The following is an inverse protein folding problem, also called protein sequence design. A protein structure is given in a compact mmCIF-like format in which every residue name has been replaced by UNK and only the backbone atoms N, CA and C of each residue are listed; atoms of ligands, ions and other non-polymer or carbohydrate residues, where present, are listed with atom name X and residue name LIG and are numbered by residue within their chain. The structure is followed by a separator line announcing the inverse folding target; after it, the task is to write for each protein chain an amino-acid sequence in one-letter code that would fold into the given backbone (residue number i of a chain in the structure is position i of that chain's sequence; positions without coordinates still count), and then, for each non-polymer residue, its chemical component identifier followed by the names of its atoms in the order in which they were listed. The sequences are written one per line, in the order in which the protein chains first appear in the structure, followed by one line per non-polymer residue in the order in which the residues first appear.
data_IF_636630707957
#
_entry.id   IF_636630707957
#
_cell.length_a   1.000
_cell.length_b   1.000
_cell.length_c   1.000
_cell.angle_alpha   90.00
_cell.angle_beta   90.00
_cell.angle_gamma   90.00
#
_symmetry.space_group_name_H-M   'P 1'
#
loop_
_entity.id
_entity.type
_entity.pdbx_description
1 polymer ?
#
# COMPACT_ATOMS: atom_id res chain seq x y z
N UNK A 1 -4.89 -4.29 13.84
CA UNK A 1 -5.65 -5.28 13.29
C UNK A 1 -4.45 -5.28 11.73
N UNK A 2 -4.05 -6.23 10.95
CA UNK A 2 -2.88 -6.13 10.19
C UNK A 2 -3.63 -5.74 8.94
N UNK A 3 -2.64 -5.68 7.44
CA UNK A 3 -3.41 -6.10 6.38
C UNK A 3 -3.75 -7.26 6.11
N UNK A 4 -3.29 -8.75 6.26
CA UNK A 4 -3.42 -9.73 6.45
C UNK A 4 -4.37 -10.28 6.94
N UNK A 5 -4.40 -10.05 8.02
CA UNK A 5 -5.77 -10.43 8.87
C UNK A 5 -7.24 -9.71 7.96
N UNK A 6 -6.74 -8.17 8.09
CA UNK A 6 -7.77 -7.42 7.31
C UNK A 6 -8.63 -8.13 6.62
N UNK A 7 -7.95 -8.69 4.84
CA UNK A 7 -8.07 -8.99 3.70
C UNK A 7 -8.89 -10.62 3.74
N UNK A 8 -8.67 -11.34 4.97
CA UNK A 8 -8.84 -12.88 4.95
C UNK A 8 -10.44 -12.49 5.93
N UNK A 9 -10.35 -11.69 6.56
CA UNK A 9 -11.77 -11.30 7.56
C UNK A 9 -12.85 -10.75 5.97
N UNK A 10 -12.74 -10.05 5.21
CA UNK A 10 -12.84 -9.64 4.07
C UNK A 10 -13.09 -10.38 3.21
N UNK A 11 -12.57 -11.82 2.78
CA UNK A 11 -12.60 -12.52 1.82
C UNK A 11 -13.76 -13.64 2.70
N UNK A 12 -13.43 -13.70 3.87
CA UNK A 12 -14.41 -14.76 4.31
C UNK A 12 -16.03 -14.09 4.40
N UNK A 13 -15.94 -13.07 4.75
CA UNK A 13 -17.47 -12.49 5.11
C UNK A 13 -17.85 -12.75 3.51
N UNK A 14 -17.28 -12.64 2.58
CA UNK A 14 -17.99 -13.07 0.95
C UNK A 14 -17.80 -14.67 0.93
N UNK A 15 -17.67 -15.36 1.81
CA UNK A 15 -17.68 -16.75 1.66
C UNK A 15 -16.74 -17.38 0.60
N UNK A 16 -15.83 -16.34 0.19
CA UNK A 16 -14.80 -16.76 -1.08
C UNK A 16 -13.95 -17.94 -0.79
N UNK A 17 -13.12 -19.18 -0.99
CA UNK A 17 -12.20 -19.54 -0.58
C UNK A 17 -10.84 -18.51 -1.52
N UNK A 18 -9.43 -19.06 -0.97
CA UNK A 18 -7.85 -17.91 -1.80
C UNK A 18 -7.98 -18.19 -2.95
N UNK A 19 -8.71 -19.24 -3.59
CA UNK A 19 -8.21 -19.48 -4.79
C UNK A 19 -9.09 -18.62 -5.88
N UNK A 20 -10.32 -18.93 -5.42
CA UNK A 20 -11.29 -17.65 -6.13
C UNK A 20 -11.33 -16.22 -5.91
N UNK A 21 -10.79 -15.75 -4.97
CA UNK A 21 -9.97 -14.26 -4.63
C UNK A 21 -9.05 -13.95 -4.97
N UNK A 22 -8.10 -14.92 -5.11
CA UNK A 22 -6.85 -15.01 -5.81
C UNK A 22 -7.13 -14.82 -7.61
N UNK A 23 -8.38 -15.38 -7.56
CA UNK A 23 -8.23 -15.43 -9.50
C UNK A 23 -8.34 -14.53 -10.27
N UNK A 24 -7.11 -14.04 -11.22
CA UNK A 24 -6.55 -13.45 -11.95
C UNK A 24 -5.90 -11.79 -11.34
N UNK A 25 -5.49 -12.39 -9.86
CA UNK A 25 -4.26 -11.10 -9.42
C UNK A 25 -3.21 -11.97 -9.30
N UNK A 26 -2.89 -13.07 -8.13
CA UNK A 26 -1.91 -13.85 -7.84
C UNK A 26 -2.17 -15.24 -7.57
N UNK A 27 -1.37 -16.17 -7.23
CA UNK A 27 -1.50 -17.38 -6.64
C UNK A 27 -1.99 -17.74 -5.66
N UNK A 28 -2.86 -18.73 -5.58
CA UNK A 28 -3.51 -18.76 -3.97
C UNK A 28 -2.42 -18.98 -2.96
N UNK A 29 -1.15 -19.20 -2.90
CA UNK A 29 -0.25 -19.10 -2.39
C UNK A 29 0.24 -18.45 -2.15
N UNK A 30 -0.29 -17.41 -2.60
CA UNK A 30 0.73 -15.78 -2.54
C UNK A 30 -0.36 -15.03 -1.67
N UNK A 31 -1.95 -15.20 -1.94
CA UNK A 31 -2.30 -14.79 -1.20
C UNK A 31 -2.94 -14.99 0.50
N UNK A 32 -2.56 -16.68 0.38
CA UNK A 32 -2.22 -17.15 2.03
C UNK A 32 -1.11 -16.84 2.62
N UNK A 33 0.37 -16.35 2.08
CA UNK A 33 1.56 -15.57 2.53
C UNK A 33 1.08 -14.47 3.23
N UNK A 34 0.20 -13.67 2.21
CA UNK A 34 -0.59 -12.36 2.45
C UNK A 34 -1.28 -12.31 4.05
N UNK A 35 -2.30 -13.39 3.97
CA UNK A 35 -3.47 -13.59 5.09
C UNK A 35 -2.92 -14.15 6.12
N UNK A 36 -1.41 -14.79 6.30
CA UNK A 36 -0.94 -14.87 7.81
C UNK A 36 0.03 -14.30 7.72
N UNK A 37 0.53 -13.25 7.26
CA UNK A 37 1.19 -12.08 7.30
C UNK A 37 2.92 -12.88 7.08
N UNK A 38 2.82 -13.64 6.32
CA UNK A 38 4.38 -14.09 6.17
C UNK A 38 4.72 -12.82 4.57
N UNK A 39 3.97 -12.74 3.82
CA UNK A 39 4.19 -11.70 2.54
C UNK A 39 3.23 -10.57 2.84
N UNK A 40 4.47 -9.44 2.36
CA UNK A 40 3.67 -8.16 1.97
C UNK A 40 3.59 -8.11 0.90
N UNK A 41 2.57 -7.62 0.15
CA UNK A 41 2.45 -7.66 -1.06
C UNK A 41 2.68 -6.02 -1.76
N UNK A 42 3.01 -6.14 -2.94
CA UNK A 42 3.17 -5.12 -3.77
C UNK A 42 1.77 -3.91 -3.96
N UNK A 43 1.91 -2.41 -4.02
CA UNK A 43 0.74 -2.20 -4.02
C UNK A 43 -0.22 -2.30 -5.29
N UNK A 44 0.17 -3.17 -6.36
CA UNK A 44 -0.64 -3.35 -7.82
C UNK A 44 -1.53 -4.71 -6.85
N UNK A 45 -0.44 -5.55 -6.12
CA UNK A 45 -1.34 -6.63 -5.63
C UNK A 45 -2.46 -6.12 -4.57
N UNK A 46 -1.93 -5.37 -3.81
CA UNK A 46 -2.90 -4.77 -2.72
C UNK A 46 -4.21 -4.44 -3.55
N UNK A 47 -3.64 -2.88 -4.33
CA UNK A 47 -4.91 -2.43 -4.65
C UNK A 47 -6.12 -3.65 -5.23
N UNK A 48 -5.36 -4.82 -5.96
CA UNK A 48 -6.24 -5.10 -7.01
C UNK A 48 -7.35 -6.63 -5.88
N UNK A 49 -6.34 -7.22 -5.09
CA UNK A 49 -7.47 -7.44 -3.81
C UNK A 49 -8.38 -6.92 -2.72
N UNK A 50 -7.77 -5.41 -2.50
CA UNK A 50 -8.83 -4.75 -1.86
C UNK A 50 -10.07 -4.39 -2.86
N UNK A 51 -9.87 -4.01 -4.08
CA UNK A 51 -11.10 -4.02 -5.35
C UNK A 51 -11.78 -4.76 -4.78
N UNK A 52 -11.04 -5.71 -5.12
CA UNK A 52 -11.83 -7.62 -5.18
C UNK A 52 -12.89 -8.11 -3.85
N UNK A 53 -12.34 -7.54 -2.96
CA UNK A 53 -12.81 -8.05 -1.49
C UNK A 53 -13.55 -7.13 -0.75
N UNK A 54 -13.51 -5.48 -1.60
CA UNK A 54 -14.70 -4.51 -1.00
C UNK A 54 -14.01 -3.92 0.03
N UNK A 55 -12.33 -4.18 0.27
CA UNK A 55 -11.37 -3.50 1.24
C UNK A 55 -11.40 -2.17 1.19
N UNK A 56 -11.81 -0.97 1.89
CA UNK A 56 -10.91 -0.19 1.83
C UNK A 56 -9.81 0.36 1.99
N UNK A 57 -8.65 0.61 1.15
CA UNK A 57 -6.95 0.59 1.48
C UNK A 57 -6.77 1.65 3.09
N UNK A 58 -7.98 2.31 2.96
CA UNK A 58 -7.98 3.73 3.98
C UNK A 58 -7.68 2.41 5.85
N UNK A 59 -8.53 1.07 5.41
CA UNK A 59 -8.69 0.80 6.61
C UNK A 59 -7.58 -0.17 7.18
N UNK A 60 -6.91 -0.01 6.35
CA UNK A 60 -5.52 -1.10 6.15
C UNK A 60 -4.28 -0.52 6.63
N UNK A 61 -3.88 -0.98 8.27
CA UNK A 61 -2.84 -0.15 8.60
C UNK A 61 -1.47 -0.42 7.90
N UNK A 62 -1.16 -0.06 7.01
CA UNK A 62 -0.71 0.04 5.86
C UNK A 62 1.01 1.11 6.40
N UNK A 63 0.47 1.70 7.41
CA UNK A 63 1.60 2.99 8.21
C UNK A 63 2.98 2.13 8.77
N UNK A 64 2.91 0.87 9.13
CA UNK A 64 3.78 0.32 9.75
C UNK A 64 4.61 0.10 9.56
N UNK A 65 4.37 -0.78 8.44
CA UNK A 65 5.34 -1.63 7.24
C UNK A 65 6.54 -0.39 6.01
N UNK A 66 5.89 0.64 6.07
CA UNK A 66 6.80 1.56 4.80
C UNK A 66 7.06 2.90 5.61
N UNK A 67 8.80 2.91 5.57
CA UNK A 67 9.02 4.30 5.88
C UNK A 67 9.32 5.14 4.90
N UNK A 68 9.17 6.47 4.98
CA UNK A 68 9.43 7.46 3.81
C UNK A 68 10.77 8.11 3.91
N UNK A 69 11.54 7.81 5.07
CA UNK A 69 12.65 8.67 5.42
C UNK A 69 12.88 7.71 6.66
N UNK A 70 14.40 8.12 6.55
CA UNK A 70 15.22 7.48 8.06
C UNK A 70 15.02 8.27 9.78
N UNK A 71 14.02 9.64 9.36
CA UNK A 71 13.79 9.89 10.55
C UNK A 71 12.27 9.28 11.05
N UNK A 72 12.40 8.61 12.01
CA UNK A 72 10.81 8.05 12.68
C UNK A 72 9.87 9.17 12.80
N UNK A 73 9.96 10.58 13.28
CA UNK A 73 8.81 11.53 13.45
C UNK A 73 8.00 11.79 11.48
N UNK A 74 9.04 11.75 11.01
CA UNK A 74 8.41 11.75 9.52
C UNK A 74 7.39 10.61 9.15
N UNK A 75 7.89 9.30 9.62
CA UNK A 75 7.05 8.27 9.40
C UNK A 75 5.80 8.06 10.37
N UNK A 76 6.03 8.11 11.41
CA UNK A 76 4.95 9.17 12.87
C UNK A 76 3.91 9.99 12.46
N UNK A 77 4.33 10.74 11.52
CA UNK A 77 2.94 11.90 11.31
C UNK A 77 2.76 11.01 9.59
N UNK A 78 2.98 10.71 8.74
CA UNK A 78 2.52 9.75 7.84
C UNK A 78 0.95 8.72 8.70
N UNK A 79 2.14 8.00 9.43
CA UNK A 79 1.11 7.09 10.30
C UNK A 79 -0.48 7.63 10.82
N UNK A 80 0.07 9.18 11.54
CA UNK A 80 -1.08 9.86 11.90
C UNK A 80 -2.33 10.41 11.36
N UNK A 81 -1.25 10.68 10.05
CA UNK A 81 -2.18 11.05 8.99
C UNK A 81 -3.22 10.40 8.37
N UNK A 82 -2.56 9.20 8.26
CA UNK A 82 -3.78 8.12 7.58
C UNK A 82 -4.96 7.49 8.33
N UNK A 83 -4.48 7.51 9.70
CA UNK A 83 -4.85 6.91 10.92
C UNK A 83 -6.23 7.72 11.13
N UNK A 84 -5.87 9.14 10.82
CA UNK A 84 -6.99 10.46 11.10
C UNK A 84 -7.41 10.52 10.14
N UNK A 85 -7.43 9.68 8.92
CA UNK A 85 -8.25 9.79 7.39
C UNK A 85 -8.02 10.98 7.04
N UNK A 86 -6.75 11.70 6.89
CA UNK A 86 -6.80 13.09 6.58
C UNK A 86 -5.64 12.78 5.67
N UNK A 87 -6.09 12.29 4.24
CA UNK A 87 -5.51 12.41 3.24
C UNK A 87 -5.00 13.56 2.50
N UNK A 88 -5.88 14.56 2.20
CA UNK A 88 -5.84 15.99 1.78
C UNK A 88 -5.03 16.47 2.31
N UNK A 89 -4.62 16.24 3.41
CA UNK A 89 -3.46 17.37 4.53
C UNK A 89 -2.57 16.20 4.56
N UNK A 90 -2.30 14.88 3.94
CA UNK A 90 -1.06 13.65 4.05
C UNK A 90 -0.51 13.98 2.74
N UNK A 91 -1.66 14.27 1.40
CA UNK A 91 -1.09 14.82 0.09
C UNK A 91 -0.14 15.93 -0.07
N UNK A 92 -0.81 17.13 0.76
CA UNK A 92 -0.50 18.61 0.20
C UNK A 92 0.54 18.19 1.39
N UNK A 93 1.21 17.71 2.21
CA UNK A 93 2.24 18.05 2.78
C UNK A 93 3.65 16.96 2.56
N UNK A 94 3.34 15.56 1.35
CA UNK A 94 4.20 14.92 0.90
C UNK A 94 4.74 15.79 -0.37
N UNK A 95 3.90 16.44 -0.89
CA UNK A 95 4.65 17.41 -1.82
C UNK A 95 5.12 18.83 -1.72
N UNK A 96 5.23 18.60 -0.25
CA UNK A 96 6.50 19.79 0.34
C UNK A 96 7.63 19.18 -0.38
N UNK A 97 8.57 19.93 -0.96
CA UNK A 97 9.89 20.30 -1.24
C UNK A 97 11.01 19.46 0.39
N UNK A 98 10.36 20.26 0.99
CA UNK A 98 11.35 19.52 2.35
C UNK A 98 10.91 18.39 2.80
N UNK A 99 9.80 17.48 2.29
CA UNK A 99 9.03 15.98 3.01
C UNK A 99 10.18 15.46 1.09
N UNK A 100 10.13 15.90 0.00
CA UNK A 100 11.20 14.93 -0.88
C UNK A 100 12.46 15.04 -0.74
N UNK A 101 13.33 16.08 0.09
CA UNK A 101 14.09 16.13 0.77
C UNK A 101 14.54 14.96 1.60
N UNK A 102 13.82 14.46 2.17
CA UNK A 102 14.24 13.04 3.60
C UNK A 102 13.85 11.60 3.24
N UNK A 103 13.19 12.04 1.42
CA UNK A 103 13.25 10.40 0.50
C UNK A 103 14.51 9.72 0.11
N UNK A 104 15.51 9.23 0.03
CA UNK A 104 16.84 8.99 0.37
C UNK A 104 17.07 7.53 -0.64
N UNK A 105 16.27 7.41 -0.59
CA UNK A 105 16.34 5.69 -0.93
C UNK A 105 15.26 5.20 -1.81
N UNK A 106 15.52 4.26 -2.97
CA UNK A 106 14.23 3.42 -3.81
C UNK A 106 13.82 3.12 -3.15
N UNK A 107 13.85 2.24 -1.77
CA UNK A 107 12.54 1.84 -1.08
C UNK A 107 11.72 3.22 -0.52
N UNK A 108 12.18 4.03 0.63
CA UNK A 108 11.42 5.35 0.44
C UNK A 108 10.97 5.86 -0.64
N UNK A 109 11.26 5.96 -1.43
CA UNK A 109 10.52 6.61 -2.91
C UNK A 109 9.41 5.85 -3.48
N UNK A 110 9.61 4.48 -3.34
CA UNK A 110 8.42 3.63 -3.40
C UNK A 110 7.80 3.71 -2.60
N UNK A 111 7.77 3.59 -1.11
CA UNK A 111 7.35 4.20 0.17
C UNK A 111 6.29 5.26 -0.87
N UNK A 112 7.13 6.42 -0.51
CA UNK A 112 6.92 8.00 -0.90
C UNK A 112 5.62 7.97 -1.80
N UNK A 113 6.12 7.30 -3.43
CA UNK A 113 4.85 7.50 -4.23
C UNK A 113 3.91 6.58 -4.25
N UNK A 114 3.70 5.40 -2.89
CA UNK A 114 2.19 4.96 -2.58
C UNK A 114 1.69 5.60 -1.87
N UNK A 115 1.95 6.26 -0.67
CA UNK A 115 1.21 7.15 -0.14
C UNK A 115 0.93 8.09 -0.51
N UNK A 116 0.93 8.74 -1.50
CA UNK A 116 1.14 9.65 -2.46
C UNK A 116 0.19 9.28 -3.29
N UNK A 117 0.07 7.99 -3.74
CA UNK A 117 -0.66 7.49 -4.64
C UNK A 117 -1.90 7.04 -3.79
N UNK A 118 -2.11 6.88 -2.72
CA UNK A 118 -3.22 6.53 -1.85
C UNK A 118 -4.02 7.87 -1.46
N UNK A 119 -3.05 8.79 -0.76
CA UNK A 119 -3.70 10.35 -0.54
C UNK A 119 -4.36 10.80 -2.17
N UNK A 120 -4.06 10.81 -3.00
CA UNK A 120 -4.68 11.49 -3.95
C UNK A 120 -6.24 10.85 -4.64
N UNK A 121 -6.35 9.54 -4.02
CA UNK A 121 -7.37 8.73 -5.10
C UNK A 121 -8.15 8.59 -3.86
N UNK A 122 -8.38 8.81 -2.45
CA UNK A 122 -8.68 8.98 -1.15
C UNK A 122 -9.07 10.99 -1.66
N UNK A 123 -8.75 11.63 -1.77
CA UNK A 123 -9.07 13.09 -2.60
C UNK A 123 -9.55 13.07 -3.86
N UNK A 124 -9.44 12.22 -4.58
CA UNK A 124 -10.29 12.28 -5.78
C UNK A 124 -10.27 11.16 -6.36
N UNK A 125 -11.08 10.36 -6.35
CA UNK A 125 -11.35 8.83 -6.88
C UNK A 125 -11.17 8.81 -8.25
N UNK A 126 -11.33 9.93 -8.82
CA UNK A 126 -11.57 9.83 -10.71
C UNK A 126 -9.73 10.44 -11.22
N UNK A 127 -9.14 10.98 -9.78
CA UNK A 127 -7.42 11.72 -10.60
C UNK A 127 -6.78 10.04 -10.92
N UNK A 128 -6.53 11.24 -12.56
CA UNK A 128 -5.13 10.32 -13.15
C UNK A 128 -3.67 10.22 -12.24
N UNK A 129 -4.11 11.04 -11.68
CA UNK A 129 -2.13 11.42 -11.00
C UNK A 129 -2.09 10.25 -9.88
N UNK A 130 -3.44 9.91 -9.42
CA UNK A 130 -3.47 8.91 -8.38
C UNK A 130 -2.98 7.76 -8.91
N UNK A 131 -3.45 7.06 -10.55
CA UNK A 131 -2.87 6.39 -10.99
C UNK A 131 -1.58 6.11 -11.56
N UNK A 132 -0.74 7.57 -11.69
CA UNK A 132 0.41 7.57 -12.36
C UNK A 132 1.31 7.29 -11.12
N UNK A 133 1.00 7.98 -9.39
CA UNK A 133 1.41 8.02 -8.24
C UNK A 133 2.06 6.07 -8.48
N UNK A 134 1.04 5.53 -8.33
CA UNK A 134 0.68 4.35 -8.20
C UNK A 134 1.75 3.28 -8.61
N UNK A 135 1.35 3.89 -10.40
CA UNK A 135 2.20 3.16 -11.06
C UNK A 135 3.58 3.72 -10.56
N UNK A 136 4.35 4.71 -10.56
CA UNK A 136 5.31 5.02 -10.49
C UNK A 136 5.93 4.19 -9.00
N UNK A 137 5.40 4.07 -7.75
CA UNK A 137 5.45 3.25 -6.93
C UNK A 137 5.61 1.90 -7.47
N UNK A 138 4.88 1.68 -8.12
CA UNK A 138 4.90 0.25 -8.84
C UNK A 138 6.33 -0.58 -9.52
N UNK A 139 6.57 0.55 -10.42
CA UNK A 139 7.64 0.56 -11.41
C UNK A 139 9.28 0.91 -10.55
N UNK A 140 9.16 1.34 -9.51
CA UNK A 140 10.54 1.29 -8.37
C UNK A 140 10.60 0.02 -7.61
N UNK A 141 9.91 -0.98 -7.58
CA UNK A 141 10.11 -1.74 -6.59
C UNK A 141 10.70 -3.10 -7.85
N UNK A 142 12.28 -3.06 -7.40
CA UNK A 142 13.20 -3.54 -7.98
C UNK A 142 12.41 -5.46 -7.99
N UNK A 143 13.01 -5.67 -9.18
CA UNK A 143 12.37 -7.21 -9.74
C UNK A 143 13.10 -8.23 -8.27
N UNK A 144 12.47 -8.71 -7.50
CA UNK A 144 12.72 -9.46 -6.07
C UNK A 144 13.96 -9.94 -6.36
N UNK A 145 15.56 -9.84 -6.77
CA UNK A 145 16.47 -10.65 -6.14
C UNK A 145 16.03 -12.27 -6.27
N UNK A 146 15.89 -13.10 -7.08
CA UNK A 146 16.04 -14.29 -7.26
C UNK A 146 17.24 -14.56 -6.36
N UNK A 147 17.29 -15.49 -5.10
CA UNK A 147 17.86 -15.82 -4.48
C UNK A 147 18.17 -17.35 -5.12
N UNK A 148 19.11 -17.33 -6.05
CA UNK A 148 20.04 -18.30 -6.47
C UNK A 148 20.29 -19.13 -5.99
N UNK A 149 20.29 -19.85 -5.09
CA UNK A 149 21.11 -21.26 -4.21
C UNK A 149 22.22 -21.60 -5.41
#
# INVERSE_FOLDING_TARGET
MTLGTALKQARKAQQLNQKQAARGICAQSMLSAIENDRYVPNARLLLALCQRLGVAVSTLSLADDFEISAEQAFNDRVRQMCNAHQYQQLKDWLLQPTTLEHVQTDEQTQAYYYYLGVACWQVDRTSDAAQQNLRLAIGMAAPARRRQR
#
